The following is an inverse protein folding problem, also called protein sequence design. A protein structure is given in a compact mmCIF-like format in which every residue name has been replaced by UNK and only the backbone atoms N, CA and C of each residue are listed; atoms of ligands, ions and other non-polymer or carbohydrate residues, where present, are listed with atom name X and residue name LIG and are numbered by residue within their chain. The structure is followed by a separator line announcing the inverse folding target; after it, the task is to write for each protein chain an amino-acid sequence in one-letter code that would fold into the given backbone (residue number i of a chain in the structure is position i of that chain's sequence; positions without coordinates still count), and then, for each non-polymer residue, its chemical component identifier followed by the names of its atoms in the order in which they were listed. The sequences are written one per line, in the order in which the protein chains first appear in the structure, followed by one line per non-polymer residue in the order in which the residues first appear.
data_IF_712857694799
#
_entry.id   IF_712857694799
#
_cell.length_a   1.000
_cell.length_b   1.000
_cell.length_c   1.000
_cell.angle_alpha   90.00
_cell.angle_beta   90.00
_cell.angle_gamma   90.00
#
_symmetry.space_group_name_H-M   'P 1'
#
loop_
_entity.id
_entity.type
_entity.pdbx_description
1 polymer ?
#
# COMPACT_ATOMS: atom_id res chain seq x y z
N UNK A 1 8.49 -6.33 15.13
CA UNK A 1 8.52 -7.33 14.13
C UNK A 1 7.22 -7.43 13.02
N UNK A 2 6.68 -6.75 12.94
CA UNK A 2 5.39 -6.92 11.89
C UNK A 2 5.57 -6.36 10.21
N UNK A 3 6.94 -5.81 9.51
CA UNK A 3 7.47 -5.47 8.30
C UNK A 3 8.38 -6.58 8.09
N UNK A 4 8.52 -7.49 8.53
CA UNK A 4 9.13 -8.88 7.81
C UNK A 4 7.87 -9.92 7.71
N UNK A 5 6.94 -10.06 8.13
CA UNK A 5 5.60 -10.66 7.87
C UNK A 5 4.96 -10.31 7.19
N UNK A 6 5.12 -9.41 6.87
CA UNK A 6 4.07 -8.70 5.47
C UNK A 6 4.68 -9.10 4.32
N UNK A 7 6.17 -8.78 4.37
CA UNK A 7 7.19 -9.10 3.44
C UNK A 7 7.28 -11.05 2.77
N UNK A 8 7.79 -11.28 3.86
CA UNK A 8 7.42 -12.88 4.05
C UNK A 8 6.27 -13.30 3.37
N UNK A 9 4.89 -12.68 3.90
CA UNK A 9 3.67 -13.11 3.00
C UNK A 9 3.58 -12.83 1.98
N UNK A 10 4.46 -11.68 1.41
CA UNK A 10 4.17 -11.77 0.07
C UNK A 10 5.01 -12.80 -0.81
N UNK A 11 6.50 -12.85 -0.23
CA UNK A 11 7.34 -13.98 -1.00
C UNK A 11 7.02 -15.33 -0.68
N UNK A 12 5.96 -15.80 0.57
CA UNK A 12 5.23 -16.92 0.80
C UNK A 12 3.66 -16.74 -0.45
N UNK A 13 3.52 -16.00 -1.03
CA UNK A 13 2.50 -16.03 -1.83
C UNK A 13 2.35 -15.82 -3.10
N UNK A 14 3.83 -15.56 -3.49
CA UNK A 14 4.49 -15.73 -4.73
C UNK A 14 4.98 -17.26 -4.90
N UNK A 15 5.01 -17.49 -3.28
CA UNK A 15 5.67 -19.04 -3.23
C UNK A 15 4.53 -20.02 -2.81
N UNK A 16 3.00 -19.48 -2.23
CA UNK A 16 2.27 -20.47 -2.00
C UNK A 16 1.58 -20.92 -3.68
N UNK A 17 1.42 -20.29 -4.49
CA UNK A 17 1.21 -20.57 -5.51
C UNK A 17 1.94 -21.79 -6.46
N UNK A 18 2.57 -22.08 -5.94
CA UNK A 18 3.71 -23.23 -6.51
C UNK A 18 3.11 -24.49 -5.64
N UNK A 19 1.98 -24.70 -4.85
CA UNK A 19 1.40 -25.75 -4.59
C UNK A 19 -0.02 -26.42 -5.01
N UNK A 20 -1.05 -24.99 -5.48
CA UNK A 20 -1.99 -25.74 -5.64
C UNK A 20 -2.84 -24.98 -7.06
N UNK A 21 -1.60 -24.17 -7.41
CA UNK A 21 -2.27 -23.50 -8.91
C UNK A 21 -0.69 -23.61 -9.93
N UNK A 22 -0.27 -25.15 -10.15
CA UNK A 22 0.02 -25.43 -10.41
C UNK A 22 -0.18 -25.57 -12.47
N UNK A 23 -0.59 -24.24 -12.93
CA UNK A 23 -0.66 -23.52 -13.98
C UNK A 23 0.35 -24.03 -15.42
N UNK A 24 1.45 -24.14 -14.60
CA UNK A 24 2.45 -24.51 -15.72
C UNK A 24 2.54 -26.21 -16.31
N UNK A 25 2.07 -26.51 -15.92
CA UNK A 25 1.30 -27.90 -16.67
C UNK A 25 -0.13 -27.88 -16.98
N UNK A 26 -0.47 -26.95 -17.45
CA UNK A 26 -2.37 -27.23 -17.79
C UNK A 26 -1.92 -27.81 -19.47
N UNK A 27 -2.56 -29.34 -19.68
CA UNK A 27 -2.64 -29.52 -21.06
C UNK A 27 -3.59 -28.97 -21.53
N UNK A 28 -2.96 -28.47 -22.75
CA UNK A 28 -4.01 -27.87 -23.79
C UNK A 28 -5.70 -28.46 -24.20
N UNK A 29 -5.45 -29.98 -24.20
CA UNK A 29 -6.55 -30.10 -24.64
C UNK A 29 -7.16 -30.85 -23.64
N UNK A 30 -7.27 -30.50 -21.88
CA UNK A 30 -8.20 -30.73 -20.98
C UNK A 30 -8.46 -29.81 -20.50
N UNK A 31 -9.94 -28.90 -21.27
CA UNK A 31 -10.71 -28.16 -21.12
C UNK A 31 -11.03 -27.95 -19.08
N UNK A 32 -11.10 -28.89 -17.91
CA UNK A 32 -11.17 -28.85 -17.20
C UNK A 32 -10.11 -28.17 -16.14
N UNK A 33 -8.79 -28.96 -16.52
CA UNK A 33 -7.15 -27.89 -16.15
C UNK A 33 -7.45 -26.27 -16.55
N UNK A 34 -8.12 -26.21 -17.48
CA UNK A 34 -7.63 -24.67 -18.13
C UNK A 34 -9.17 -23.79 -17.74
N UNK A 35 -10.18 -24.28 -17.09
CA UNK A 35 -11.26 -23.89 -16.62
C UNK A 35 -10.85 -23.68 -14.86
N UNK A 36 -9.99 -24.45 -14.39
CA UNK A 36 -9.73 -24.31 -12.94
C UNK A 36 -8.76 -23.40 -12.91
N UNK A 37 -7.72 -23.31 -14.01
CA UNK A 37 -6.88 -22.53 -14.69
C UNK A 37 -6.91 -20.78 -14.30
N UNK A 38 -8.23 -21.14 -15.02
CA UNK A 38 -9.20 -19.45 -14.92
C UNK A 38 -10.10 -18.98 -13.88
N UNK A 39 -10.17 -20.07 -13.34
CA UNK A 39 -11.12 -19.58 -11.64
C UNK A 39 -9.81 -19.22 -10.88
N UNK A 40 -8.48 -20.13 -10.58
CA UNK A 40 -7.70 -20.05 -9.62
C UNK A 40 -7.02 -17.85 -9.87
N UNK A 41 -6.88 -17.57 -11.31
CA UNK A 41 -6.16 -16.24 -11.88
C UNK A 41 -7.54 -15.57 -11.61
N UNK A 42 -8.87 -15.64 -11.35
CA UNK A 42 -9.84 -14.74 -10.87
C UNK A 42 -9.90 -14.64 -9.54
N UNK A 43 -9.38 -15.96 -8.71
CA UNK A 43 -9.75 -15.60 -7.59
C UNK A 43 -8.18 -14.77 -6.98
N UNK A 44 -7.51 -14.68 -7.86
CA UNK A 44 -5.82 -14.12 -7.23
C UNK A 44 -6.09 -12.47 -7.85
N UNK A 45 -6.44 -12.28 -9.00
CA UNK A 45 -6.84 -10.84 -9.05
C UNK A 45 -7.91 -10.40 -8.49
N UNK A 46 -8.89 -11.16 -7.73
CA UNK A 46 -9.74 -10.10 -6.45
C UNK A 46 -9.31 -9.98 -5.61
N UNK A 47 -8.07 -10.88 -5.14
CA UNK A 47 -7.50 -10.73 -3.82
C UNK A 47 -6.71 -9.17 -3.93
N UNK A 48 -5.82 -9.95 -5.47
CA UNK A 48 -5.16 -8.16 -5.54
C UNK A 48 -5.89 -6.91 -5.24
N UNK A 49 -6.82 -7.13 -5.88
CA UNK A 49 -7.98 -5.39 -5.90
C UNK A 49 -8.22 -5.35 -4.40
N UNK A 50 -9.04 -6.58 -3.89
CA UNK A 50 -9.13 -6.28 -1.81
C UNK A 50 -7.64 -5.40 -1.48
N UNK A 51 -6.80 -6.34 -1.68
CA UNK A 51 -5.15 -5.71 -0.91
C UNK A 51 -5.07 -3.83 -1.63
N UNK A 52 -5.07 -3.56 -3.08
CA UNK A 52 -5.23 -2.91 -3.53
C UNK A 52 -6.28 -1.53 -2.31
N UNK A 53 -7.49 -2.04 -2.49
CA UNK A 53 -8.33 -0.71 -1.66
C UNK A 53 -7.82 -0.68 -0.27
N UNK A 54 -7.21 -1.51 0.53
CA UNK A 54 -6.59 -1.47 2.11
C UNK A 54 -5.51 -1.24 1.79
N UNK A 55 -4.81 -0.51 1.07
CA UNK A 55 -3.78 0.34 0.97
C UNK A 55 -4.08 1.69 0.46
N UNK A 56 -5.25 1.79 -0.14
CA UNK A 56 -5.73 3.24 -0.60
C UNK A 56 -7.02 3.63 0.78
N UNK A 57 -7.16 2.80 1.39
CA UNK A 57 -7.60 3.69 2.95
C UNK A 57 -6.41 3.68 3.69
N UNK A 58 -5.38 3.05 3.71
CA UNK A 58 -4.29 3.37 4.18
C UNK A 58 -3.92 4.52 3.90
N UNK A 59 -3.40 5.10 2.81
CA UNK A 59 -3.21 6.00 2.32
C UNK A 59 -3.97 7.34 2.42
N UNK A 60 -5.18 7.08 2.71
CA UNK A 60 -5.99 8.65 3.04
C UNK A 60 -6.14 8.39 4.50
N UNK A 61 -5.97 7.59 5.41
CA UNK A 61 -5.36 8.05 6.96
C UNK A 61 -4.59 8.82 7.26
N UNK A 62 -2.93 8.65 6.31
CA UNK A 62 -1.99 9.08 5.97
C UNK A 62 -1.75 10.81 5.90
N UNK A 63 -2.74 10.80 4.87
CA UNK A 63 -2.77 11.84 4.03
C UNK A 63 -3.64 13.01 5.15
N UNK A 64 -4.66 12.31 6.04
CA UNK A 64 -5.46 13.15 7.06
C UNK A 64 -4.53 13.38 8.02
N UNK A 65 -3.62 12.32 8.64
CA UNK A 65 -2.85 12.58 9.65
C UNK A 65 -2.07 13.85 8.88
N UNK A 66 -1.17 13.49 7.70
CA UNK A 66 -0.59 14.76 7.50
C UNK A 66 -1.14 15.99 7.54
N UNK A 67 -1.93 16.04 6.75
CA UNK A 67 -2.98 17.76 6.80
C UNK A 67 -3.06 18.19 8.01
N UNK A 68 -3.21 17.26 9.12
CA UNK A 68 -3.60 17.89 10.76
C UNK A 68 -2.08 18.44 11.19
N UNK A 69 -0.82 17.62 10.93
CA UNK A 69 -0.03 17.65 11.71
C UNK A 69 0.53 19.27 11.23
N UNK A 70 0.42 18.62 9.98
CA UNK A 70 0.88 20.39 9.01
C UNK A 70 0.03 21.65 9.51
N UNK A 71 -0.89 21.37 9.86
CA UNK A 71 -2.18 22.45 10.56
C UNK A 71 -1.50 22.90 11.96
N UNK A 72 -1.19 22.03 12.52
CA UNK A 72 -0.80 21.85 13.80
C UNK A 72 0.66 22.59 13.94
N UNK A 73 1.80 22.68 12.92
CA UNK A 73 2.72 22.88 12.59
C UNK A 73 2.60 24.56 12.41
N UNK A 74 1.72 24.62 11.59
CA UNK A 74 1.33 26.58 10.98
C UNK A 74 0.82 27.15 12.80
N UNK A 75 0.12 26.55 13.34
CA UNK A 75 -0.42 27.16 14.52
C UNK A 75 0.52 27.19 15.56
N UNK A 76 1.65 26.22 15.43
CA UNK A 76 3.04 26.62 16.46
C UNK A 76 4.09 28.07 16.07
N UNK A 77 4.23 27.56 14.56
CA UNK A 77 4.95 29.11 14.01
C UNK A 77 4.41 30.45 14.20
N UNK A 78 3.25 30.35 14.12
CA UNK A 78 2.21 31.48 14.72
C UNK A 78 2.28 31.97 15.66
N UNK A 79 2.48 31.04 16.96
CA UNK A 79 2.57 31.31 18.54
C UNK A 79 3.94 32.03 18.72
N UNK A 80 5.23 30.82 17.95
CA UNK A 80 6.38 31.18 18.01
C UNK A 80 7.10 32.63 17.96
N UNK A 81 5.97 33.12 16.72
CA UNK A 81 6.46 34.72 15.97
C UNK A 81 5.82 35.44 16.47
N UNK A 82 4.22 35.27 17.70
CA UNK A 82 4.16 35.99 18.56
C UNK A 82 4.67 36.44 19.68
N UNK A 83 5.25 35.30 20.47
CA UNK A 83 6.33 35.36 21.34
C UNK A 83 7.25 36.21 21.16
N UNK A 84 8.14 35.62 19.97
CA UNK A 84 9.62 36.17 20.14
C UNK A 84 9.00 37.92 20.00
N UNK A 85 8.15 38.25 19.62
CA UNK A 85 7.60 39.73 19.91
C UNK A 85 7.39 40.59 21.16
N UNK A 86 7.24 39.65 21.93
CA UNK A 86 6.59 39.91 23.18
C UNK A 86 8.05 40.19 24.07
N UNK A 87 7.54 41.37 25.10
CA UNK A 87 8.53 41.85 25.88
C UNK A 87 8.03 41.29 27.43
N UNK A 88 7.02 40.21 27.58
CA UNK A 88 6.59 39.46 28.74
C UNK A 88 7.74 37.74 28.48
N UNK A 89 8.27 37.82 29.81
CA UNK A 89 8.76 36.40 30.17
C UNK A 89 7.49 35.40 29.87
N UNK A 90 6.47 35.21 30.43
CA UNK A 90 5.72 34.39 30.16
C UNK A 90 5.35 34.02 28.66
N UNK A 91 5.58 34.96 27.65
CA UNK A 91 5.61 34.18 26.46
C UNK A 91 6.74 33.82 25.88
N UNK A 92 7.95 34.08 26.38
CA UNK A 92 9.24 33.45 25.99
C UNK A 92 9.20 31.77 26.49
N UNK A 93 8.63 31.56 27.85
CA UNK A 93 8.59 30.01 27.88
C UNK A 93 7.79 29.15 27.30
N UNK A 94 6.28 30.22 26.60
CA UNK A 94 5.78 29.32 26.05
C UNK A 94 6.48 29.18 24.09
N UNK A 95 7.40 30.29 23.82
CA UNK A 95 8.09 29.69 22.49
C UNK A 95 8.94 28.78 22.79
N UNK A 96 9.22 28.34 24.08
CA UNK A 96 10.30 27.47 24.04
C UNK A 96 9.50 25.96 24.31
N UNK A 97 8.43 25.69 24.83
CA UNK A 97 7.62 24.92 24.72
C UNK A 97 6.99 24.54 23.55
N UNK A 98 6.30 25.28 22.70
CA UNK A 98 6.20 25.39 21.07
C UNK A 98 7.60 24.88 20.72
N UNK A 99 8.91 25.35 20.70
CA UNK A 99 10.04 24.43 19.91
C UNK A 99 9.86 23.09 20.13
N UNK A 100 10.14 22.25 21.54
CA UNK A 100 10.26 21.18 21.73
C UNK A 100 9.05 20.09 21.21
N UNK A 101 7.58 20.56 21.02
CA UNK A 101 6.23 20.10 20.28
C UNK A 101 6.66 20.08 18.59
N UNK A 102 6.95 21.28 18.41
CA UNK A 102 7.37 21.11 16.91
C UNK A 102 8.52 20.09 16.34
N UNK A 103 9.92 20.14 17.06
CA UNK A 103 10.68 19.49 16.90
C UNK A 103 9.75 17.73 17.30
N UNK A 104 9.06 17.36 18.22
CA UNK A 104 8.37 16.16 18.04
C UNK A 104 7.40 16.00 16.94
N UNK A 105 7.10 16.84 16.83
CA UNK A 105 5.78 16.68 15.37
C UNK A 105 6.47 16.77 13.98
N UNK A 106 7.72 17.16 14.41
CA UNK A 106 8.36 16.90 12.51
C UNK A 106 9.12 15.90 12.60
N UNK A 107 9.44 14.97 13.56
CA UNK A 107 9.99 13.50 13.97
C UNK A 107 8.61 12.30 13.49
N UNK A 108 7.61 12.91 13.91
CA UNK A 108 6.36 11.88 13.18
C UNK A 108 5.87 12.38 11.68
N UNK A 109 5.90 13.36 11.31
CA UNK A 109 5.78 13.28 10.12
C UNK A 109 6.81 13.10 9.46
N UNK A 110 8.20 12.70 9.67
CA UNK A 110 9.15 12.21 9.23
C UNK A 110 8.65 10.72 8.87
N UNK A 111 8.26 10.25 10.16
CA UNK A 111 8.06 8.43 9.81
C UNK A 111 7.07 8.09 8.98
N UNK A 112 5.44 9.40 9.14
CA UNK A 112 4.47 8.94 8.74
C UNK A 112 4.71 8.96 7.18
N UNK A 113 5.68 10.13 6.48
CA UNK A 113 6.37 9.94 4.83
C UNK A 113 6.86 8.56 4.59
N UNK A 114 7.85 7.94 5.65
CA UNK A 114 8.29 6.88 5.37
C UNK A 114 7.28 5.61 4.93
N UNK A 115 6.64 5.58 6.00
CA UNK A 115 5.18 4.84 5.76
C UNK A 115 4.29 4.78 4.01
N UNK A 116 4.08 6.34 4.01
CA UNK A 116 3.81 6.44 3.11
C UNK A 116 4.98 6.19 1.75
N UNK A 117 5.92 6.37 1.73
CA UNK A 117 6.83 5.88 0.69
C UNK A 117 6.72 4.12 0.56
N UNK A 118 6.63 3.33 1.69
CA UNK A 118 6.39 1.79 1.36
C UNK A 118 5.10 1.63 1.07
N UNK A 119 3.86 2.47 1.29
CA UNK A 119 2.25 2.10 0.59
C UNK A 119 2.72 2.36 -0.45
N UNK A 120 3.27 3.30 -1.54
CA UNK A 120 3.49 3.82 -2.59
C UNK A 120 4.21 2.70 -3.51
N UNK A 121 5.16 2.10 -2.84
CA UNK A 121 5.92 0.95 -3.24
C UNK A 121 4.88 -0.21 -3.61
N UNK A 122 4.16 -0.21 -2.31
CA UNK A 122 3.74 -1.95 -2.25
C UNK A 122 2.55 -1.63 -3.55
N UNK A 123 1.92 -0.45 -3.29
CA UNK A 123 1.05 -0.33 -4.30
C UNK A 123 1.25 -0.28 -6.13
N UNK A 124 2.71 -0.24 -6.31
CA UNK A 124 3.29 -0.45 -7.41
C UNK A 124 3.04 -1.57 -8.05
N UNK A 125 3.57 -2.44 -7.02
CA UNK A 125 4.09 -4.10 -6.89
C UNK A 125 2.58 -4.60 -7.16
N UNK A 126 1.53 -4.56 -6.50
CA UNK A 126 0.09 -4.72 -7.28
C UNK A 126 -0.43 -4.33 -8.13
N UNK A 127 0.02 -3.25 -8.85
CA UNK A 127 -0.38 -2.81 -10.13
C UNK A 127 0.50 -3.95 -10.71
N UNK A 128 1.34 -4.32 -10.57
CA UNK A 128 2.44 -5.07 -11.29
C UNK A 128 1.98 -6.39 -11.61
N UNK A 129 1.81 -6.71 -10.70
CA UNK A 129 0.91 -8.02 -10.12
C UNK A 129 -0.20 -8.32 -10.50
N UNK A 130 -1.42 -7.12 -11.13
CA UNK A 130 -2.95 -7.53 -11.55
C UNK A 130 -2.55 -7.47 -12.74
N UNK A 131 -1.67 -6.36 -13.46
CA UNK A 131 -1.42 -6.06 -15.26
C UNK A 131 -0.59 -7.92 -15.60
N UNK A 132 -0.01 -8.39 -14.81
CA UNK A 132 0.47 -10.00 -14.98
C UNK A 132 -0.39 -10.78 -15.26
N UNK A 133 -1.29 -10.79 -14.09
CA UNK A 133 -2.50 -11.85 -13.84
C UNK A 133 -3.70 -11.54 -15.27
N UNK A 134 -3.90 -10.34 -15.49
CA UNK A 134 -4.91 -9.97 -16.43
C UNK A 134 -4.05 -10.88 -17.69
N UNK A 135 -2.69 -10.56 -18.25
CA UNK A 135 -2.02 -11.24 -19.68
C UNK A 135 -2.35 -12.82 -19.33
N UNK A 136 -2.44 -13.29 -17.90
CA UNK A 136 -2.37 -14.86 -18.09
C UNK A 136 -3.76 -15.15 -18.17
N UNK A 137 -4.46 -14.59 -17.43
CA UNK A 137 -6.05 -14.46 -17.78
C UNK A 137 -6.48 -14.82 -18.73
N UNK A 138 -6.06 -13.58 -20.18
CA UNK A 138 -7.21 -13.16 -21.36
C UNK A 138 -5.99 -14.67 -22.35
N UNK A 139 -5.04 -14.77 -21.80
CA UNK A 139 -4.10 -16.19 -22.59
C UNK A 139 -4.82 -17.83 -22.10
N UNK A 140 -5.65 -17.72 -21.00
CA UNK A 140 -6.36 -18.86 -20.41
C UNK A 140 -7.53 -18.90 -21.34
N UNK A 141 -8.20 -17.96 -21.76
CA UNK A 141 -9.47 -17.43 -21.98
C UNK A 141 -9.32 -17.90 -23.60
N UNK A 142 -8.31 -17.64 -24.24
CA UNK A 142 -7.73 -17.77 -25.71
C UNK A 142 -7.94 -19.10 -26.06
N UNK A 143 -6.77 -19.45 -24.93
CA UNK A 143 -6.83 -20.99 -25.54
C UNK A 143 -8.31 -22.36 -25.23
N UNK A 144 -9.06 -21.83 -24.03
CA UNK A 144 -10.22 -21.80 -23.77
C UNK A 144 -11.15 -22.09 -24.86
N UNK A 145 -10.84 -20.99 -25.69
CA UNK A 145 -12.19 -20.68 -26.61
C UNK A 145 -11.50 -21.52 -27.89
N UNK A 146 -10.29 -21.61 -28.05
CA UNK A 146 -10.36 -22.13 -29.63
C UNK A 146 -10.16 -23.91 -28.89
N UNK A 147 -10.43 -24.26 -28.05
CA UNK A 147 -10.69 -25.98 -27.51
C UNK A 147 -12.35 -25.82 -27.36
N UNK A 148 -12.99 -25.13 -27.61
CA UNK A 148 -14.58 -25.32 -27.36
C UNK A 148 -14.99 -25.38 -29.37
N UNK A 149 -13.95 -24.87 -30.11
CA UNK A 149 -14.57 -24.49 -31.08
C UNK A 149 -14.09 -25.72 -32.13
N UNK A 150 -13.49 -26.75 -31.51
CA UNK A 150 -12.92 -27.81 -32.27
C UNK A 150 -14.33 -28.93 -32.17
#
# INVERSE_FOLDING_TARGET
MHQYAIALCLLLMTNICSAECNVDSIDRDNKQQIYDGLQCVNKELDNVESEMDSIKESALRVKDEVHKLTAEEALCENQKAMAERSDYAVDKELAKECTELFHTRQSKLSDIMDEYGKLKSNFQLLQDTKSRLAIKRANLELVFNNTTNK
#
